data_IF_628207240910
#
_entry.id   IF_628207240910
#
_cell.length_a   1.000
_cell.length_b   1.000
_cell.length_c   1.000
_cell.angle_alpha   90.00
_cell.angle_beta   90.00
_cell.angle_gamma   90.00
#
_symmetry.space_group_name_H-M   'P 1'
#
loop_
_entity.id
_entity.type
_entity.pdbx_description
1 polymer ?
#
# COMPACT_ATOMS: atom_id res chain seq x y z
N UNK A 1 -19.63 -15.12 0.63
CA UNK A 1 -18.70 -13.66 -0.03
C UNK A 1 -17.18 -13.00 0.50
N UNK A 2 -16.11 -13.61 0.22
CA UNK A 2 -14.99 -12.95 0.71
C UNK A 2 -15.44 -11.72 0.78
N UNK A 3 -14.57 -10.96 2.33
CA UNK A 3 -14.99 -10.05 2.64
C UNK A 3 -13.39 -8.80 2.25
N UNK A 4 -12.81 -9.21 1.37
CA UNK A 4 -11.79 -8.83 0.75
C UNK A 4 -12.48 -7.04 0.01
N UNK A 5 -13.81 -6.95 -0.07
CA UNK A 5 -14.08 -5.36 -0.50
C UNK A 5 -13.86 -4.61 1.15
N UNK A 6 -14.48 -5.27 2.08
CA UNK A 6 -14.16 -4.59 3.23
C UNK A 6 -12.66 -4.36 3.69
N UNK A 7 -11.72 -4.88 3.29
CA UNK A 7 -10.71 -5.10 3.09
C UNK A 7 -9.84 -3.84 2.77
N UNK A 8 -10.68 -3.53 1.70
CA UNK A 8 -10.19 -2.56 0.86
C UNK A 8 -10.03 -1.04 1.71
N UNK A 9 -9.07 -0.39 1.25
CA UNK A 9 -8.81 0.74 2.26
C UNK A 9 -7.96 1.74 1.37
N UNK A 10 -8.33 2.65 1.41
CA UNK A 10 -7.64 3.81 0.70
C UNK A 10 -6.22 3.74 1.32
N UNK A 11 -4.78 3.67 0.67
CA UNK A 11 -3.44 3.61 1.62
C UNK A 11 -3.10 4.89 1.52
N UNK A 12 -3.83 5.93 0.98
CA UNK A 12 -3.67 7.35 1.71
C UNK A 12 -4.24 8.33 3.03
N UNK A 13 -5.52 8.09 2.61
CA UNK A 13 -6.42 8.14 3.62
C UNK A 13 -6.45 7.34 4.82
N UNK A 14 -6.64 5.77 4.65
CA UNK A 14 -7.37 5.11 5.24
C UNK A 14 -8.41 5.22 4.99
N UNK A 15 -9.46 5.87 4.16
CA UNK A 15 -10.74 5.32 4.22
C UNK A 15 -11.52 4.28 3.75
N UNK A 16 -12.15 3.37 3.98
CA UNK A 16 -13.12 1.98 4.02
C UNK A 16 -13.43 2.17 2.05
N UNK A 17 -13.37 1.13 1.59
CA UNK A 17 -14.02 1.43 0.24
C UNK A 17 -15.61 1.90 -0.18
N UNK A 18 -16.30 1.69 1.17
CA UNK A 18 -17.77 2.27 1.33
C UNK A 18 -17.97 3.64 1.96
N UNK A 19 -17.07 4.19 2.18
CA UNK A 19 -16.01 5.72 2.76
C UNK A 19 -16.02 6.64 1.24
N UNK A 20 -15.60 6.20 -0.07
CA UNK A 20 -15.21 6.55 -0.94
C UNK A 20 -15.93 6.43 -2.25
N UNK A 21 -16.20 7.23 -3.64
CA UNK A 21 -16.78 6.11 -4.68
C UNK A 21 -15.74 5.23 -5.08
N UNK A 22 -14.43 5.59 -5.14
CA UNK A 22 -13.93 4.71 -5.91
C UNK A 22 -12.46 4.37 -5.54
N UNK A 23 -11.93 3.30 -5.37
CA UNK A 23 -10.44 3.27 -5.09
C UNK A 23 -9.66 2.63 -6.30
N UNK A 24 -8.63 3.41 -6.64
CA UNK A 24 -7.75 2.60 -7.89
C UNK A 24 -6.55 1.89 -7.29
N UNK A 25 -6.67 0.81 -7.79
CA UNK A 25 -5.55 -0.36 -6.98
C UNK A 25 -4.23 -0.08 -8.27
N UNK A 26 -3.40 0.24 -7.00
CA UNK A 26 -1.79 -0.51 -7.40
C UNK A 26 -1.17 -1.90 -6.87
N UNK A 27 0.14 -1.98 -7.04
CA UNK A 27 0.59 -3.16 -6.34
C UNK A 27 0.75 -3.27 -5.07
N UNK A 28 -0.64 -4.06 -4.66
CA UNK A 28 -0.59 -3.56 -2.53
C UNK A 28 -1.30 -2.68 -2.54
N UNK A 29 -1.31 -1.57 -3.04
CA UNK A 29 -2.22 -0.50 -2.60
C UNK A 29 -3.04 -0.13 -3.65
N UNK A 30 -3.89 1.11 -2.82
CA UNK A 30 -5.02 1.42 -3.45
C UNK A 30 -5.28 3.38 -3.10
N UNK A 31 -5.79 3.76 -3.71
CA UNK A 31 -5.90 5.46 -4.05
C UNK A 31 -7.36 5.49 -4.49
N UNK A 32 -8.28 6.52 -3.09
CA UNK A 32 -9.52 6.38 -3.40
C UNK A 32 -9.37 7.90 -4.55
N UNK A 33 -10.90 8.25 -4.96
CA UNK A 33 -11.25 9.44 -6.06
C UNK A 33 -10.66 10.42 -4.65
N UNK A 34 -11.34 10.90 -3.49
CA UNK A 34 -10.74 11.63 -3.20
C UNK A 34 -9.20 12.09 -2.79
N UNK A 35 -8.25 11.49 -2.67
CA UNK A 35 -7.04 11.01 -2.59
C UNK A 35 -6.58 11.90 -3.94
N UNK A 36 -7.01 11.03 -5.05
CA UNK A 36 -6.56 11.88 -5.95
C UNK A 36 -6.62 12.90 -6.71
N UNK A 37 -8.35 13.33 -6.19
CA UNK A 37 -8.42 15.05 -6.57
C UNK A 37 -7.59 15.78 -5.60
N UNK A 38 -7.32 15.54 -4.48
CA UNK A 38 -5.86 16.21 -3.91
C UNK A 38 -4.61 16.40 -4.27
N UNK A 39 -4.48 15.10 -4.81
CA UNK A 39 -3.29 14.94 -5.86
C UNK A 39 -2.89 15.73 -7.10
N UNK A 40 -4.38 15.86 -7.83
CA UNK A 40 -4.27 16.54 -9.36
C UNK A 40 -4.00 17.98 -8.65
N UNK A 41 -4.42 18.93 -7.42
CA UNK A 41 -4.99 19.98 -7.15
C UNK A 41 -3.52 20.35 -6.47
N UNK A 42 -2.97 19.51 -6.06
CA UNK A 42 -0.75 19.66 -6.03
C UNK A 42 -0.26 19.67 -7.04
N UNK A 43 -0.55 18.68 -7.92
CA UNK A 43 0.54 18.69 -9.11
C UNK A 43 0.18 20.25 -9.66
N UNK A 44 -1.19 20.58 -9.86
CA UNK A 44 -1.65 22.02 -10.24
C UNK A 44 -0.62 22.84 -9.92
N UNK A 45 -0.80 23.06 -8.43
CA UNK A 45 -0.02 23.88 -7.62
C UNK A 45 1.50 23.99 -8.07
N UNK A 46 2.01 22.77 -7.73
CA UNK A 46 3.43 22.23 -8.59
C UNK A 46 4.38 22.86 -9.85
N UNK A 47 2.93 22.77 -10.92
CA UNK A 47 3.33 23.21 -12.09
C UNK A 47 3.42 24.80 -12.40
N UNK A 48 1.99 25.05 -11.25
CA UNK A 48 2.36 26.90 -11.10
C UNK A 48 3.73 27.67 -10.64
N UNK A 49 4.01 27.06 -9.88
CA UNK A 49 5.09 27.33 -9.26
C UNK A 49 6.20 27.01 -10.01
N UNK A 50 6.44 26.63 -10.89
CA UNK A 50 8.07 26.00 -11.74
C UNK A 50 8.38 25.13 -10.89
N UNK A 51 8.00 24.44 -10.14
CA UNK A 51 9.07 23.23 -9.26
C UNK A 51 8.80 22.16 -9.62
N UNK A 52 10.26 21.00 -9.78
CA UNK A 52 9.37 19.54 -10.30
C UNK A 52 9.93 19.03 -8.92
N UNK A 53 10.65 19.59 -7.67
CA UNK A 53 11.25 18.96 -6.63
C UNK A 53 10.06 18.13 -6.02
N UNK A 54 10.02 17.48 -5.69
CA UNK A 54 8.50 15.99 -4.85
C UNK A 54 8.83 16.45 -3.43
N UNK A 55 7.84 17.05 -2.83
CA UNK A 55 6.97 17.21 -1.49
C UNK A 55 7.25 15.93 -0.66
N UNK A 56 7.76 15.92 0.02
CA UNK A 56 8.34 14.59 1.12
C UNK A 56 8.06 15.31 2.29
N UNK A 57 7.31 14.42 3.17
CA UNK A 57 7.57 14.75 4.75
C UNK A 57 8.75 15.25 5.41
N UNK A 58 8.80 16.39 5.55
CA UNK A 58 10.27 17.18 6.18
C UNK A 58 10.34 16.45 7.74
N UNK A 59 10.60 15.35 8.09
CA UNK A 59 10.58 15.14 9.78
C UNK A 59 11.71 16.17 10.34
N UNK A 60 12.84 16.39 9.92
CA UNK A 60 13.40 18.07 10.22
C UNK A 60 12.34 19.02 11.04
N UNK A 61 11.40 19.10 10.29
CA UNK A 61 10.42 20.38 10.87
C UNK A 61 9.34 20.32 11.38
N UNK A 62 9.07 18.83 11.78
CA UNK A 62 8.19 17.79 12.25
C UNK A 62 8.93 18.33 14.37
N UNK A 63 7.57 18.21 14.67
CA UNK A 63 7.88 17.46 16.71
C UNK A 63 7.77 16.22 16.38
N UNK A 64 8.39 15.74 17.21
CA UNK A 64 8.29 14.39 17.84
C UNK A 64 6.98 14.03 18.18
N UNK A 65 5.96 14.51 18.64
CA UNK A 65 4.93 13.74 18.84
C UNK A 65 4.33 13.76 17.22
N UNK A 66 4.45 14.81 16.56
CA UNK A 66 3.73 14.65 15.29
C UNK A 66 4.46 13.50 14.52
N UNK A 67 5.85 13.41 14.83
CA UNK A 67 6.59 12.03 13.79
C UNK A 67 5.93 10.53 14.29
N UNK A 68 5.17 11.16 16.16
CA UNK A 68 4.96 9.32 16.42
C UNK A 68 3.50 9.27 16.18
N UNK A 69 3.11 10.31 15.62
CA UNK A 69 1.56 10.45 15.29
C UNK A 69 1.74 9.49 13.75
N UNK A 70 2.22 9.93 13.19
CA UNK A 70 2.73 9.35 11.85
C UNK A 70 3.09 8.11 11.83
N UNK A 71 3.58 7.29 12.75
CA UNK A 71 4.19 5.74 12.58
C UNK A 71 2.71 4.86 12.75
N UNK A 72 1.69 5.29 13.41
CA UNK A 72 0.59 4.31 13.10
C UNK A 72 0.20 4.08 12.08
N UNK A 73 0.19 5.57 11.02
CA UNK A 73 -0.21 5.28 9.60
C UNK A 73 0.53 4.71 8.73
N UNK A 74 1.88 4.67 8.88
CA UNK A 74 2.85 3.93 8.15
C UNK A 74 2.71 2.64 8.32
N UNK A 75 2.37 2.27 9.87
CA UNK A 75 2.42 0.71 10.16
C UNK A 75 0.56 0.37 9.42
N UNK A 76 -0.04 0.98 9.08
CA UNK A 76 -1.92 0.32 8.91
C UNK A 76 -1.26 -0.15 7.64
N UNK A 77 -0.49 1.01 6.44
CA UNK A 77 -0.15 0.37 5.31
C UNK A 77 0.92 -0.67 5.11
N UNK A 78 1.55 -0.78 6.24
CA UNK A 78 2.39 -2.05 6.24
C UNK A 78 1.61 -3.55 6.11
N UNK A 79 0.60 -3.35 7.15
CA UNK A 79 -0.65 -4.51 7.25
C UNK A 79 -0.63 -5.13 6.17
N UNK A 80 -1.41 -3.80 5.99
CA UNK A 80 -2.46 -4.11 4.23
C UNK A 80 -1.47 -4.56 3.00
N UNK A 81 -0.42 -3.89 2.78
CA UNK A 81 0.54 -4.38 1.70
C UNK A 81 0.76 -6.27 2.79
N UNK A 82 1.47 -6.58 3.35
CA UNK A 82 1.63 -8.02 3.89
C UNK A 82 0.57 -8.94 3.90
N UNK A 83 -1.11 -8.23 4.11
CA UNK A 83 -2.05 -9.08 3.62
C UNK A 83 -2.11 -9.37 2.33
N UNK A 84 -2.08 -8.89 1.12
CA UNK A 84 -2.20 -8.35 0.17
C UNK A 84 -1.26 -9.11 -0.26
N UNK A 85 0.24 -9.05 -0.31
CA UNK A 85 0.92 -10.37 -0.73
C UNK A 85 0.50 -11.46 -0.42
N UNK A 86 0.44 -12.03 1.27
CA UNK A 86 -0.25 -13.12 1.10
C UNK A 86 -1.09 -13.89 0.39
N UNK A 87 -2.44 -13.10 0.07
CA UNK A 87 -3.32 -13.33 -0.60
C UNK A 87 -2.86 -13.81 -2.18
N UNK A 88 -1.87 -13.14 -2.53
CA UNK A 88 -1.47 -13.15 -3.93
C UNK A 88 -0.52 -13.96 -3.94
N UNK A 89 0.10 -14.59 -2.80
CA UNK A 89 1.21 -15.58 -2.92
C UNK A 89 -0.03 -17.27 -2.91
N UNK A 90 -0.69 -16.81 -2.07
CA UNK A 90 -1.63 -18.36 -2.03
C UNK A 90 -2.66 -18.33 -3.24
N UNK A 91 -3.11 -17.76 -3.72
CA UNK A 91 -3.71 -17.59 -5.33
C UNK A 91 -2.37 -18.43 -5.82
N UNK A 92 -1.22 -17.81 -6.06
CA UNK A 92 -0.10 -18.89 -6.84
C UNK A 92 -0.37 -20.13 -6.40
N UNK A 93 -0.28 -20.25 -5.08
CA UNK A 93 -0.41 -21.89 -4.40
C UNK A 93 -1.39 -22.72 -5.03
N UNK A 94 -2.61 -22.01 -5.20
CA UNK A 94 -3.85 -22.62 -5.41
C UNK A 94 -3.76 -22.87 -7.22
N UNK A 95 -2.50 -22.05 -7.90
CA UNK A 95 -2.49 -22.52 -9.04
C UNK A 95 -1.12 -23.52 -9.13
N UNK A 96 -1.26 -23.83 -7.97
CA UNK A 96 0.35 -24.86 -8.08
C UNK A 96 1.45 -24.16 -8.52
N UNK A 97 1.97 -23.33 -8.61
CA UNK A 97 3.48 -22.74 -8.84
C UNK A 97 3.59 -22.48 -7.93
N UNK A 98 5.47 -23.19 -8.03
CA UNK A 98 5.98 -23.87 -7.20
C UNK A 98 6.66 -22.78 -5.58
N UNK A 99 7.18 -22.92 -4.51
CA UNK A 99 7.60 -22.12 -3.70
C UNK A 99 8.48 -21.38 -4.38
N UNK A 100 9.70 -22.31 -4.79
CA UNK A 100 11.08 -21.86 -5.96
C UNK A 100 10.81 -20.89 -6.37
N UNK A 101 9.92 -21.08 -7.69
CA UNK A 101 9.54 -19.74 -8.24
C UNK A 101 9.10 -18.41 -7.84
N UNK A 102 7.64 -18.65 -6.61
CA UNK A 102 7.90 -17.58 -5.62
C UNK A 102 8.68 -16.84 -4.85
N UNK A 103 9.62 -17.60 -4.45
CA UNK A 103 10.78 -17.29 -3.72
C UNK A 103 11.75 -16.39 -4.67
N UNK A 104 11.99 -17.28 -6.18
CA UNK A 104 12.52 -16.33 -7.39
C UNK A 104 12.32 -14.84 -7.58
N UNK A 105 10.63 -15.03 -7.41
CA UNK A 105 10.24 -13.08 -7.91
C UNK A 105 10.29 -12.73 -6.78
N UNK A 106 10.49 -13.36 -5.38
CA UNK A 106 10.62 -12.22 -4.10
C UNK A 106 12.19 -12.36 -3.68
N UNK A 107 13.19 -12.68 -4.32
CA UNK A 107 14.31 -12.57 -4.05
C UNK A 107 14.81 -13.22 -3.05
N UNK A 108 14.14 -14.02 -2.48
CA UNK A 108 14.36 -14.76 -0.92
C UNK A 108 14.12 -16.59 -1.56
N UNK A 109 15.12 -17.04 -1.28
CA UNK A 109 14.99 -18.50 -1.09
C UNK A 109 13.60 -19.52 -0.67
N UNK A 110 13.47 -20.93 -2.17
CA UNK A 110 12.48 -21.61 -1.99
C UNK A 110 11.91 -21.59 0.23
N UNK A 111 12.96 -22.17 0.62
CA UNK A 111 12.98 -22.22 2.28
C UNK A 111 11.87 -20.73 2.74
N UNK A 112 12.74 -19.90 2.05
CA UNK A 112 12.26 -18.46 2.88
C UNK A 112 11.02 -18.04 2.62
N UNK A 113 10.12 -18.46 1.16
CA UNK A 113 9.36 -18.29 0.65
C UNK A 113 8.36 -18.97 1.53
N UNK A 114 9.06 -20.39 1.73
CA UNK A 114 7.58 -21.49 2.46
C UNK A 114 7.51 -20.69 3.73
N UNK A 115 8.38 -20.73 4.33
CA UNK A 115 8.37 -20.34 6.14
C UNK A 115 7.04 -18.78 5.89
N UNK A 116 7.72 -17.89 5.17
CA UNK A 116 7.06 -16.88 5.65
C UNK A 116 5.29 -17.00 5.07
N UNK A 117 5.41 -17.26 3.86
CA UNK A 117 3.71 -18.10 3.38
C UNK A 117 2.94 -18.88 3.47
N UNK A 118 3.62 -19.69 4.69
CA UNK A 118 2.77 -21.24 4.54
C UNK A 118 1.55 -21.04 5.99
N UNK A 119 0.52 -21.76 5.41
CA UNK A 119 -0.53 -21.72 6.40
C UNK A 119 -0.30 -23.23 7.22
#
# INVERSE_FOLDING_TARGET
MPDWKEKLRCSFCHKSSAEVTKLIAGPGVHICDQCVGLCSEILRQEQLAASTEPRLPAWETMTDDQILDHLPKIATVQVQIDDNLHDWVRHLRSRNVSWERIGAALSMTRQSAWERFRE
#
